data_IF_962843363886
#
_entry.id   IF_962843363886
#
_cell.length_a   1.000
_cell.length_b   1.000
_cell.length_c   1.000
_cell.angle_alpha   90.00
_cell.angle_beta   90.00
_cell.angle_gamma   90.00
#
_symmetry.space_group_name_H-M   'P 1'
#
loop_
_entity.id
_entity.type
_entity.pdbx_description
1 polymer ?
#
# COMPACT_ATOMS: atom_id res chain seq x y z
N UNK A 1 6.57 11.19 14.09
CA UNK A 1 6.74 12.89 13.48
C UNK A 1 5.77 13.15 11.90
N UNK A 2 6.46 12.53 11.01
CA UNK A 2 6.03 12.55 9.51
C UNK A 2 4.81 12.46 9.90
N UNK A 3 4.19 11.40 9.89
CA UNK A 3 2.59 11.02 10.00
C UNK A 3 2.20 11.67 10.06
N UNK A 4 2.40 12.10 11.85
CA UNK A 4 1.09 13.69 12.60
C UNK A 4 1.21 14.45 11.99
N UNK A 5 2.64 14.84 11.33
CA UNK A 5 2.79 16.22 10.79
C UNK A 5 1.72 16.38 9.81
N UNK A 6 1.52 15.36 8.83
CA UNK A 6 0.72 15.41 7.81
C UNK A 6 0.05 15.29 7.61
N UNK A 7 -1.48 14.49 8.64
CA UNK A 7 -2.25 14.38 8.99
C UNK A 7 -2.68 15.29 9.85
N UNK A 8 -2.36 16.06 10.47
CA UNK A 8 -2.28 17.42 11.22
C UNK A 8 -2.69 18.40 10.10
N UNK A 9 -1.83 18.64 9.16
CA UNK A 9 -2.00 19.77 8.13
C UNK A 9 -2.97 19.36 7.62
N UNK A 10 -3.13 18.09 6.86
CA UNK A 10 -4.10 18.04 6.03
C UNK A 10 -5.76 18.06 6.36
N UNK A 11 -5.51 18.07 8.35
CA UNK A 11 -6.59 18.73 8.66
C UNK A 11 -6.65 19.97 8.55
N UNK A 12 -6.40 20.70 9.13
CA UNK A 12 -6.04 21.50 8.87
C UNK A 12 -6.58 22.34 7.83
N UNK A 13 -5.82 21.63 6.43
CA UNK A 13 -6.06 22.64 4.78
C UNK A 13 -8.29 21.90 4.92
N UNK A 14 -8.34 20.83 5.11
CA UNK A 14 -9.80 20.64 4.93
C UNK A 14 -10.84 21.17 6.04
N UNK A 15 -10.17 21.50 7.13
CA UNK A 15 -11.11 22.75 7.90
C UNK A 15 -11.37 24.19 7.15
N UNK A 16 -10.07 24.76 7.08
CA UNK A 16 -9.88 25.94 5.85
C UNK A 16 -10.45 26.12 5.06
N UNK A 17 -10.85 25.08 4.09
CA UNK A 17 -11.23 24.85 2.60
C UNK A 17 -12.53 23.75 2.70
N UNK A 18 -13.07 23.34 3.98
CA UNK A 18 -14.86 23.28 4.32
C UNK A 18 -14.65 21.76 3.48
N UNK A 19 -13.37 21.55 3.33
CA UNK A 19 -13.44 19.90 2.50
C UNK A 19 -14.02 18.48 3.21
N UNK A 20 -14.47 18.00 2.99
CA UNK A 20 -15.15 16.67 3.45
C UNK A 20 -14.14 15.97 4.58
N UNK A 21 -14.45 14.91 4.81
CA UNK A 21 -13.63 13.83 5.54
C UNK A 21 -13.31 12.98 4.96
N UNK A 22 -13.94 12.64 3.29
CA UNK A 22 -12.86 11.88 2.34
C UNK A 22 -11.53 12.86 1.88
N UNK A 23 -11.41 13.79 2.03
CA UNK A 23 -10.25 14.24 1.89
C UNK A 23 -9.06 14.49 2.74
N UNK A 24 -9.86 14.61 4.07
CA UNK A 24 -8.78 14.19 5.02
C UNK A 24 -8.06 12.79 4.73
N UNK A 25 -8.62 11.65 4.63
CA UNK A 25 -8.42 10.50 4.51
C UNK A 25 -7.32 10.42 3.18
N UNK A 26 -7.88 11.33 1.98
CA UNK A 26 -7.09 10.90 0.66
C UNK A 26 -6.21 11.61 0.69
N UNK A 27 -6.17 13.05 0.73
CA UNK A 27 -5.09 13.81 0.51
C UNK A 27 -3.95 13.01 1.80
N UNK A 28 -3.36 12.78 2.58
CA UNK A 28 -2.11 11.57 3.27
C UNK A 28 -1.65 10.36 2.62
N UNK A 29 -2.69 9.73 1.53
CA UNK A 29 -2.63 8.37 0.98
C UNK A 29 -1.48 8.21 0.71
N UNK A 30 -0.47 7.17 0.94
CA UNK A 30 0.93 6.56 0.33
C UNK A 30 0.54 5.57 -0.82
N UNK A 31 1.80 5.61 -1.50
CA UNK A 31 1.48 4.39 -2.31
C UNK A 31 3.02 4.28 -2.63
N UNK A 32 3.37 2.51 -2.75
CA UNK A 32 4.46 2.38 -2.86
C UNK A 32 5.16 2.02 -4.38
N UNK A 33 3.66 2.00 -5.16
CA UNK A 33 3.85 1.66 -6.73
C UNK A 33 4.95 2.45 -7.31
N UNK A 34 4.99 3.95 -7.49
CA UNK A 34 5.86 4.73 -8.36
C UNK A 34 6.89 4.97 -7.91
N UNK A 35 6.77 4.67 -6.51
CA UNK A 35 8.25 4.67 -5.56
C UNK A 35 9.46 3.27 -5.97
N UNK A 36 8.32 2.28 -5.98
CA UNK A 36 9.42 1.42 -6.63
C UNK A 36 10.01 1.13 -7.97
N UNK A 37 9.10 2.17 -8.78
CA UNK A 37 9.90 2.23 -10.32
C UNK A 37 11.06 2.87 -10.26
N UNK A 38 10.70 3.91 -9.64
CA UNK A 38 12.01 5.73 -9.39
C UNK A 38 13.18 4.24 -8.68
N UNK A 39 13.48 3.51 -7.84
CA UNK A 39 14.46 2.42 -7.23
C UNK A 39 14.87 1.92 -8.12
N UNK A 40 14.24 1.04 -8.83
CA UNK A 40 14.42 0.52 -10.35
C UNK A 40 15.70 1.47 -11.19
N UNK A 41 15.00 2.64 -11.63
CA UNK A 41 15.47 3.39 -12.57
C UNK A 41 17.01 4.13 -11.55
N UNK A 42 16.86 4.51 -10.48
CA UNK A 42 17.67 5.71 -10.14
C UNK A 42 18.96 4.40 -8.84
N UNK A 43 18.28 3.10 -8.81
CA UNK A 43 19.09 2.48 -7.53
C UNK A 43 19.03 2.72 -6.08
N UNK A 44 19.26 1.95 -5.66
CA UNK A 44 18.95 2.42 -3.56
C UNK A 44 20.44 3.31 -3.42
N UNK A 45 21.20 3.72 -4.10
CA UNK A 45 22.14 4.17 -3.04
C UNK A 45 22.14 5.88 -2.71
N UNK A 46 21.13 6.35 -3.16
CA UNK A 46 20.66 7.21 -2.86
C UNK A 46 19.75 7.67 -1.69
N UNK A 47 20.09 8.00 -0.58
CA UNK A 47 19.93 8.53 0.66
C UNK A 47 18.59 8.97 0.77
N UNK A 48 18.14 9.91 0.11
CA UNK A 48 16.59 10.44 -0.05
C UNK A 48 15.27 9.23 -0.40
N UNK A 49 16.09 8.37 -1.23
CA UNK A 49 15.09 7.11 -1.85
C UNK A 49 14.95 5.77 -0.77
N UNK A 50 16.14 5.74 0.21
CA UNK A 50 16.25 4.76 0.91
C UNK A 50 14.98 5.02 2.13
N UNK A 51 15.06 6.60 2.45
CA UNK A 51 14.06 7.12 3.33
C UNK A 51 12.94 7.36 2.65
N UNK A 52 12.33 7.80 1.47
CA UNK A 52 11.48 7.59 0.83
C UNK A 52 11.01 6.47 1.12
N UNK A 53 11.50 4.92 0.27
CA UNK A 53 11.25 3.60 0.60
C UNK A 53 10.51 3.33 2.43
N UNK A 54 11.40 3.43 3.10
CA UNK A 54 11.33 2.86 4.50
C UNK A 54 10.14 3.60 5.15
N UNK A 55 9.66 5.14 4.58
CA UNK A 55 8.35 5.81 5.05
C UNK A 55 7.35 5.45 4.08
N UNK A 56 7.41 5.17 2.86
CA UNK A 56 6.46 4.88 1.95
C UNK A 56 5.68 3.58 2.81
N UNK A 57 6.77 2.55 2.89
CA UNK A 57 6.02 1.22 3.62
C UNK A 57 5.49 1.66 4.77
N UNK A 58 5.68 2.41 5.53
CA UNK A 58 4.86 2.58 6.65
C UNK A 58 3.94 3.38 6.66
N UNK A 59 4.07 4.35 5.74
CA UNK A 59 2.79 5.23 5.23
C UNK A 59 1.75 4.35 4.57
N UNK A 60 2.02 3.70 3.38
CA UNK A 60 0.60 3.03 2.88
C UNK A 60 0.15 1.94 4.08
N UNK A 61 0.83 1.15 4.79
CA UNK A 61 0.13 0.56 5.97
C UNK A 61 -0.86 1.49 6.70
N UNK A 62 -0.01 2.50 7.11
CA UNK A 62 -0.96 3.79 7.73
C UNK A 62 -2.38 4.12 6.63
N UNK A 63 -2.21 4.37 4.92
CA UNK A 63 -2.99 4.18 4.36
C UNK A 63 -4.00 3.49 4.47
N UNK A 64 -3.67 2.10 4.21
CA UNK A 64 -4.42 1.08 4.16
C UNK A 64 -5.58 0.86 5.58
N UNK A 65 -4.96 1.11 6.41
CA UNK A 65 -5.69 0.86 7.76
C UNK A 65 -6.42 2.52 7.96
N UNK A 66 -6.52 3.56 7.90
CA UNK A 66 -7.01 4.65 7.61
C UNK A 66 -8.42 4.56 6.77
N UNK A 67 -7.71 3.92 5.44
CA UNK A 67 -9.21 3.82 4.64
C UNK A 67 -10.11 3.05 4.71
N UNK A 68 -9.47 1.92 5.75
CA UNK A 68 -10.68 1.01 6.13
C UNK A 68 -11.42 1.05 7.14
N UNK A 69 -10.66 2.16 8.09
CA UNK A 69 -11.61 2.82 9.45
C UNK A 69 -12.71 4.13 8.75
N UNK A 70 -11.98 4.87 7.51
CA UNK A 70 -13.01 5.69 6.82
C UNK A 70 -14.45 5.12 6.29
N UNK A 71 -13.74 3.67 5.09
CA UNK A 71 -15.06 2.93 4.75
C UNK A 71 -15.81 2.46 5.55
N UNK A 72 -15.45 1.87 6.48
CA UNK A 72 -16.52 1.60 7.34
C UNK A 72 -17.30 2.51 8.32
N UNK A 73 -16.45 3.50 8.60
CA UNK A 73 -17.13 4.25 8.94
C UNK A 73 -18.74 5.59 8.43
N UNK A 74 -18.09 5.49 7.10
CA UNK A 74 -19.24 5.92 6.20
C UNK A 74 -20.04 4.78 5.79
N UNK A 75 -19.44 3.66 5.98
CA UNK A 75 -20.77 2.60 5.77
C UNK A 75 -21.91 2.20 6.82
N UNK A 76 -21.21 2.28 7.94
CA UNK A 76 -22.07 2.53 9.37
C UNK A 76 -22.56 3.42 10.02
N UNK A 77 -22.92 4.65 8.89
CA UNK A 77 -23.25 6.34 9.28
C UNK A 77 -22.28 6.57 10.80
N UNK A 78 -21.61 6.68 11.07
CA UNK A 78 -20.51 6.63 12.22
C UNK A 78 -20.61 5.65 13.13
N UNK A 79 -20.58 6.42 14.71
CA UNK A 79 -20.34 5.38 16.07
C UNK A 79 -21.03 4.80 16.32
N UNK A 80 -21.76 3.32 15.28
CA UNK A 80 -22.58 2.49 15.41
C UNK A 80 -22.18 1.61 15.95
N UNK A 81 -22.97 0.34 16.43
CA UNK A 81 -22.15 -0.84 16.75
C UNK A 81 -22.30 -1.49 15.29
N UNK A 82 -22.00 -0.94 14.52
CA UNK A 82 -21.50 -1.73 13.18
C UNK A 82 -20.11 -1.51 13.15
N UNK A 83 -19.94 -0.21 13.13
CA UNK A 83 -18.31 0.38 13.21
C UNK A 83 -17.35 0.17 14.16
N UNK A 84 -18.16 -0.70 15.79
CA UNK A 84 -17.00 -1.40 16.62
C UNK A 84 -17.05 -2.99 16.12
N UNK A 85 -17.92 -3.34 15.77
CA UNK A 85 -17.75 -4.88 15.05
C UNK A 85 -16.79 -4.53 13.91
N UNK A 86 -16.66 -3.42 12.80
CA UNK A 86 -15.50 -3.60 11.75
C UNK A 86 -14.52 -3.37 12.30
N UNK A 87 -14.07 -2.21 13.73
CA UNK A 87 -12.60 -2.47 14.16
C UNK A 87 -12.37 -3.55 14.62
N UNK A 88 -13.54 -4.28 15.14
CA UNK A 88 -13.08 -5.59 15.85
C UNK A 88 -12.92 -6.47 14.60
N UNK A 89 -13.36 -6.52 14.05
CA UNK A 89 -12.97 -7.95 12.60
C UNK A 89 -11.78 -7.17 12.16
N UNK A 90 -11.22 -5.66 11.99
CA UNK A 90 -9.59 -5.21 11.31
C UNK A 90 -8.27 -5.83 11.90
N UNK A 91 -9.02 -5.68 13.70
CA UNK A 91 -8.30 -6.44 14.91
C UNK A 91 -8.12 -7.74 14.82
N UNK A 92 -8.99 -8.46 14.25
CA UNK A 92 -9.28 -9.80 14.38
C UNK A 92 -8.42 -10.69 13.26
N UNK A 93 -8.27 -9.65 11.93
CA UNK A 93 -7.57 -10.07 10.55
C UNK A 93 -6.16 -9.90 11.09
N UNK A 94 -5.62 -8.84 11.60
CA UNK A 94 -4.49 -8.77 12.24
C UNK A 94 -4.15 -9.58 12.71
N UNK A 95 -4.38 -9.72 13.99
CA UNK A 95 -4.23 -10.79 14.82
C UNK A 95 -3.84 -12.44 14.20
N UNK A 96 -5.06 -12.65 13.21
CA UNK A 96 -4.98 -13.93 12.38
C UNK A 96 -3.81 -13.91 11.43
N UNK A 97 -3.80 -12.85 11.03
CA UNK A 97 -2.33 -12.57 10.18
C UNK A 97 -1.05 -13.24 10.46
N UNK A 98 -0.70 -12.43 12.06
CA UNK A 98 0.07 -12.92 12.62
C UNK A 98 0.20 -14.44 13.51
N UNK A 99 -1.60 -15.03 13.86
CA UNK A 99 -1.02 -16.37 14.06
C UNK A 99 -1.07 -17.26 13.35
N UNK A 100 -1.61 -17.07 11.94
CA UNK A 100 -1.14 -17.64 10.66
C UNK A 100 0.02 -17.92 10.06
N UNK A 101 0.67 -16.74 10.02
CA UNK A 101 2.42 -16.54 9.97
C UNK A 101 2.84 -17.25 11.04
N UNK A 102 2.72 -17.55 12.32
CA UNK A 102 3.57 -18.10 13.41
C UNK A 102 3.02 -19.75 12.99
N UNK A 103 1.89 -20.29 12.77
CA UNK A 103 1.31 -20.95 12.42
C UNK A 103 2.27 -21.84 11.54
N UNK A 104 2.36 -21.28 10.54
CA UNK A 104 2.76 -21.35 9.03
C UNK A 104 4.62 -21.87 9.47
N UNK A 105 5.30 -21.28 9.83
CA UNK A 105 6.51 -21.30 10.68
C UNK A 105 6.82 -22.43 11.32
N UNK A 106 5.69 -22.60 12.57
CA UNK A 106 5.91 -24.27 12.83
C UNK A 106 5.58 -25.36 12.56
N UNK A 107 4.59 -25.34 11.34
CA UNK A 107 4.03 -26.00 10.25
C UNK A 107 5.67 -26.66 9.84
N UNK A 108 5.73 -25.97 9.10
CA UNK A 108 7.44 -25.77 8.51
C UNK A 108 8.47 -26.44 8.87
N UNK A 109 8.57 -25.78 10.12
CA UNK A 109 9.63 -26.42 10.60
C UNK A 109 9.40 -27.87 11.25
N UNK A 110 7.89 -28.38 12.13
CA UNK A 110 7.82 -29.73 11.95
C UNK A 110 7.78 -30.61 11.03
N UNK A 111 7.31 -30.14 9.69
CA UNK A 111 7.03 -30.68 8.77
C UNK A 111 7.79 -30.21 7.08
N UNK A 112 9.06 -30.48 7.29
CA UNK A 112 9.70 -30.06 6.12
C UNK A 112 9.59 -30.52 5.12
N UNK A 113 9.04 -31.40 5.06
CA UNK A 113 8.40 -32.55 3.47
C UNK A 113 7.16 -31.65 3.05
N UNK A 114 6.25 -30.44 3.78
CA UNK A 114 5.41 -30.16 3.38
C UNK A 114 5.88 -28.87 2.73
N UNK A 115 7.05 -28.05 3.69
CA UNK A 115 7.80 -26.86 2.86
C UNK A 115 7.90 -27.60 1.26
N UNK A 116 9.00 -28.46 1.46
CA UNK A 116 9.39 -29.16 0.37
C UNK A 116 8.44 -29.35 -0.98
N UNK A 117 7.48 -29.63 -0.65
CA UNK A 117 6.24 -29.80 -1.70
C UNK A 117 5.72 -28.99 -2.27
N UNK A 118 5.07 -27.83 -1.20
CA UNK A 118 4.60 -26.20 -1.35
C UNK A 118 5.41 -25.88 -1.81
N UNK A 119 6.68 -25.78 -1.89
CA UNK A 119 8.03 -24.97 -2.14
C UNK A 119 9.42 -25.55 -2.59
N UNK A 120 9.30 -26.19 -3.71
CA UNK A 120 10.11 -26.89 -4.44
C UNK A 120 11.41 -26.17 -4.60
N UNK A 121 12.76 -26.85 -3.48
CA UNK A 121 13.74 -26.37 -3.67
C UNK A 121 14.61 -26.28 -5.17
N UNK A 122 14.21 -26.72 -5.85
CA UNK A 122 14.82 -26.96 -7.24
C UNK A 122 14.77 -25.75 -8.04
N UNK A 123 16.77 -25.72 -8.05
CA UNK A 123 16.48 -24.23 -8.96
C UNK A 123 15.71 -24.59 -10.79
N UNK A 124 15.80 -25.65 -10.63
CA UNK A 124 15.13 -26.16 -12.23
C UNK A 124 13.20 -26.21 -12.08
N UNK A 125 12.73 -25.59 -11.51
CA UNK A 125 11.24 -25.33 -11.41
C UNK A 125 10.85 -25.38 -12.85
N UNK A 126 10.71 -26.05 -13.79
CA UNK A 126 10.22 -26.56 -14.89
C UNK A 126 8.81 -26.04 -15.07
N UNK A 127 7.97 -25.85 -13.79
CA UNK A 127 6.53 -26.03 -14.28
C UNK A 127 6.04 -24.71 -13.48
N UNK A 128 7.08 -23.93 -13.07
CA UNK A 128 6.94 -22.46 -12.29
C UNK A 128 5.90 -22.65 -11.17
N UNK A 129 5.92 -23.66 -10.88
CA UNK A 129 5.21 -24.03 -8.73
C UNK A 129 4.89 -22.81 -7.86
N UNK A 130 6.46 -22.36 -8.02
CA UNK A 130 6.59 -21.25 -7.42
C UNK A 130 5.64 -20.09 -7.49
N UNK A 131 5.86 -19.85 -8.46
CA UNK A 131 4.56 -18.49 -9.23
C UNK A 131 3.03 -18.97 -8.88
N UNK A 132 2.58 -20.06 -9.27
CA UNK A 132 1.25 -20.80 -8.93
C UNK A 132 0.72 -20.87 -7.58
N UNK A 133 1.99 -21.57 -6.56
CA UNK A 133 1.63 -20.94 -5.38
C UNK A 133 1.58 -19.73 -4.88
N UNK A 134 2.01 -18.93 -5.30
CA UNK A 134 2.30 -17.28 -4.75
C UNK A 134 1.35 -16.42 -5.60
N UNK A 135 0.80 -16.89 -6.58
CA UNK A 135 -0.73 -16.32 -7.15
C UNK A 135 -2.11 -16.79 -6.53
N UNK A 136 -2.25 -18.28 -6.47
CA UNK A 136 -3.10 -19.17 -5.68
C UNK A 136 -3.03 -18.64 -4.02
N UNK A 137 -2.14 -18.19 -3.52
CA UNK A 137 -2.06 -18.01 -1.88
C UNK A 137 -2.63 -16.13 -1.77
N UNK A 138 -2.07 -14.92 -2.89
CA UNK A 138 -2.84 -14.22 -2.93
C UNK A 138 -4.06 -14.04 -3.64
N UNK A 139 -4.77 -14.90 -4.38
CA UNK A 139 -6.15 -15.24 -4.40
C UNK A 139 -7.04 -15.81 -3.44
N UNK A 140 -6.01 -16.62 -2.80
CA UNK A 140 -7.08 -17.05 -1.52
C UNK A 140 -7.40 -16.12 -0.27
N UNK A 141 -6.06 -15.51 -0.05
CA UNK A 141 -6.07 -14.08 1.04
C UNK A 141 -7.29 -12.85 0.36
N UNK A 142 -7.04 -12.64 -0.35
CA UNK A 142 -7.98 -11.89 -0.94
C UNK A 142 -9.80 -11.79 -1.23
N UNK A 143 -9.78 -13.17 -1.69
CA UNK A 143 -11.18 -14.17 -1.40
C UNK A 143 -11.53 -14.16 0.09
N UNK A 144 -10.65 -14.35 1.22
CA UNK A 144 -10.85 -13.96 2.54
C UNK A 144 -11.60 -12.96 2.94
N UNK A 145 -10.61 -11.95 2.20
CA UNK A 145 -10.92 -10.55 2.77
C UNK A 145 -12.10 -9.93 1.86
N UNK A 146 -12.93 -10.24 0.78
CA UNK A 146 -14.08 -10.20 0.59
C UNK A 146 -15.02 -10.46 0.86
N UNK A 147 -14.61 -11.91 1.57
CA UNK A 147 -15.91 -12.33 2.21
C UNK A 147 -15.92 -11.69 3.55
N UNK A 148 -15.21 -11.35 4.20
CA UNK A 148 -15.70 -10.68 5.39
C UNK A 148 -15.86 -9.09 5.07
N UNK A 149 -15.91 -8.64 4.04
CA UNK A 149 -16.10 -6.98 3.71
C UNK A 149 -15.24 -6.10 3.94
N UNK A 150 -13.83 -6.80 4.32
CA UNK A 150 -12.75 -5.72 4.64
C UNK A 150 -12.10 -5.35 2.95
N UNK A 151 -11.26 -4.51 3.50
CA UNK A 151 -10.39 -4.02 2.07
C UNK A 151 -9.08 -4.99 1.73
N UNK A 152 -9.70 -5.47 -0.05
CA UNK A 152 -8.58 -6.24 0.00
C UNK A 152 -7.50 -6.37 -0.19
N UNK A 153 -6.98 -4.72 -0.25
CA UNK A 153 -5.57 -4.62 -0.16
C UNK A 153 -4.70 -5.23 1.21
N UNK A 154 -5.59 -5.49 2.28
CA UNK A 154 -4.73 -5.81 3.56
C UNK A 154 -4.68 -7.61 2.98
N UNK A 155 -5.18 -7.91 2.27
CA UNK A 155 -5.18 -9.32 2.16
C UNK A 155 -4.12 -10.01 0.54
N UNK A 156 -3.90 -8.90 0.39
CA UNK A 156 -2.77 -8.72 -0.63
C UNK A 156 -1.33 -8.62 -0.03
N UNK A 157 -1.35 -7.40 1.00
CA UNK A 157 -0.39 -6.87 1.74
C UNK A 157 -0.40 -8.19 2.95
N UNK A 158 -1.03 -8.87 3.63
CA UNK A 158 -0.77 -9.95 4.38
C UNK A 158 -0.43 -11.33 3.12
N UNK A 159 -0.49 -11.61 2.10
CA UNK A 159 0.25 -12.42 0.71
C UNK A 159 1.41 -12.05 1.11
N UNK A 160 1.59 -11.06 0.93
CA UNK A 160 3.09 -9.98 0.79
C UNK A 160 4.11 -10.30 1.75
N UNK A 161 3.32 -10.15 3.07
CA UNK A 161 4.28 -10.22 4.78
C UNK A 161 4.77 -12.59 4.28
N UNK A 162 3.53 -12.99 4.01
CA UNK A 162 4.06 -14.44 3.79
C UNK A 162 5.01 -14.63 3.10
N UNK A 163 4.39 -13.80 1.78
CA UNK A 163 5.91 -13.96 0.76
C UNK A 163 7.28 -13.77 1.38
N UNK A 164 7.42 -12.76 2.31
CA UNK A 164 8.72 -12.12 2.45
C UNK A 164 9.58 -13.31 3.57
N UNK A 165 8.26 -13.87 4.39
CA UNK A 165 8.98 -14.33 5.31
C UNK A 165 9.14 -16.09 5.12
N UNK A 166 8.45 -16.56 3.77
CA UNK A 166 9.36 -17.75 3.07
C UNK A 166 9.95 -17.69 2.22
N UNK A 167 10.10 -16.80 1.21
CA UNK A 167 10.76 -16.93 -0.06
C UNK A 167 11.69 -15.85 -0.14
N UNK A 168 12.02 -15.09 0.74
CA UNK A 168 12.91 -13.93 0.74
C UNK A 168 14.35 -14.01 0.38
N UNK A 169 14.83 -15.60 0.62
CA UNK A 169 16.36 -16.40 -0.34
C UNK A 169 15.92 -16.45 -1.47
N UNK A 170 15.34 -16.00 -2.02
CA UNK A 170 14.94 -16.63 -3.32
C UNK A 170 14.76 -15.39 -4.48
N UNK A 171 15.53 -14.84 -4.95
CA UNK A 171 15.52 -13.21 -5.91
C UNK A 171 15.18 -13.72 -7.17
N UNK A 172 15.20 -14.75 -7.53
CA UNK A 172 14.56 -15.33 -8.96
C UNK A 172 13.29 -15.34 -8.86
N UNK A 173 12.73 -15.63 -7.49
CA UNK A 173 10.89 -15.83 -7.67
C UNK A 173 10.13 -13.86 -7.46
N UNK A 174 11.41 -13.59 -6.54
CA UNK A 174 10.53 -12.35 -6.66
C UNK A 174 11.27 -11.29 -7.57
N UNK A 175 11.80 -11.47 -8.26
CA UNK A 175 11.73 -10.69 -9.68
C UNK A 175 10.68 -11.28 -10.95
N UNK A 176 10.35 -12.44 -10.83
CA UNK A 176 9.10 -13.19 -11.64
C UNK A 176 8.02 -12.66 -11.28
N UNK A 177 7.56 -12.59 -9.91
CA UNK A 177 6.82 -11.90 -9.31
C UNK A 177 6.26 -10.36 -9.66
N UNK A 178 7.56 -9.57 -9.78
CA UNK A 178 7.69 -8.15 -9.80
C UNK A 178 7.31 -7.80 -11.22
N UNK A 179 8.09 -8.65 -12.27
CA UNK A 179 8.02 -8.51 -13.87
C UNK A 179 6.81 -9.27 -13.88
N UNK A 180 5.79 -9.80 -13.70
CA UNK A 180 4.10 -10.04 -13.55
C UNK A 180 3.14 -8.90 -13.07
N UNK A 181 3.97 -8.32 -12.02
CA UNK A 181 3.12 -7.42 -11.26
C UNK A 181 2.94 -6.06 -12.39
N UNK A 182 4.48 -5.77 -12.08
CA UNK A 182 4.42 -4.28 -13.24
C UNK A 182 4.31 -4.37 -14.94
N UNK A 183 4.41 -5.79 -15.51
CA UNK A 183 4.47 -6.51 -16.80
C UNK A 183 3.01 -6.74 -17.42
N UNK A 184 2.17 -6.75 -16.58
CA UNK A 184 0.49 -7.42 -16.67
C UNK A 184 -0.33 -6.74 -16.06
N UNK A 185 -0.46 -6.65 -14.35
CA UNK A 185 -0.97 -5.90 -13.53
C UNK A 185 -1.07 -5.20 -13.58
N UNK A 186 -0.18 -3.83 -12.88
CA UNK A 186 -0.07 -2.33 -13.36
C UNK A 186 -0.58 -1.63 -14.43
N UNK A 187 -0.23 -2.47 -15.87
CA UNK A 187 -1.33 -1.69 -17.13
C UNK A 187 -2.28 -1.66 -17.24
N UNK A 188 -2.90 -3.28 -16.78
CA UNK A 188 -4.43 -3.69 -16.87
C UNK A 188 -5.16 -2.44 -15.89
N UNK A 189 -4.74 -2.39 -14.21
CA UNK A 189 -5.33 -1.45 -13.38
C UNK A 189 -5.30 0.04 -14.07
N UNK A 190 -4.15 0.42 -14.52
CA UNK A 190 -3.92 2.00 -15.08
C UNK A 190 -5.35 1.90 -16.36
N UNK A 191 -5.50 0.97 -16.84
CA UNK A 191 -6.46 0.60 -18.26
C UNK A 191 -7.68 0.60 -17.62
N UNK A 192 -8.35 -0.10 -16.72
CA UNK A 192 -9.17 -0.23 -15.60
C UNK A 192 -9.87 0.92 -14.93
N UNK A 193 -8.73 1.85 -14.52
CA UNK A 193 -9.31 2.76 -13.78
C UNK A 193 -9.23 4.06 -14.81
N UNK A 194 -8.69 4.34 -15.70
CA UNK A 194 -8.82 4.98 -16.78
C UNK A 194 -10.13 4.99 -17.54
N UNK A 195 -11.08 3.42 -17.69
CA UNK A 195 -11.90 3.53 -18.27
C UNK A 195 -12.99 4.03 -17.32
N UNK A 196 -12.94 3.60 -16.31
CA UNK A 196 -14.22 4.35 -14.97
C UNK A 196 -14.01 5.78 -15.20
N UNK A 197 -13.23 6.60 -15.80
CA UNK A 197 -13.53 8.24 -16.18
C UNK A 197 -14.68 8.13 -17.18
N UNK A 198 -15.52 9.35 -16.62
CA UNK A 198 -17.04 8.80 -17.90
C UNK A 198 -16.44 10.66 -17.98
N UNK A 199 -16.28 10.27 -19.54
CA UNK A 199 -15.89 11.82 -20.42
C UNK A 199 -16.45 13.12 -20.80
N UNK A 200 -17.51 12.73 -20.46
CA UNK A 200 -19.29 13.91 -20.14
C UNK A 200 -18.58 14.32 -18.93
N UNK A 201 -18.49 13.59 -17.89
CA UNK A 201 -17.69 14.35 -15.99
C UNK A 201 -16.86 15.23 -16.15
N UNK A 202 -15.72 15.35 -17.44
CA UNK A 202 -14.94 16.21 -17.18
C UNK A 202 -15.20 17.68 -17.69
N UNK A 203 -15.33 18.03 -16.64
CA UNK A 203 -15.91 19.86 -16.45
C UNK A 203 -14.68 20.80 -16.74
N UNK A 204 -14.76 22.12 -16.77
CA UNK A 204 -13.42 22.75 -16.51
C UNK A 204 -13.33 23.17 -14.40
N UNK A 205 -14.70 22.81 -14.17
CA UNK A 205 -15.01 22.93 -12.88
C UNK A 205 -13.55 21.77 -12.50
N UNK A 206 -14.17 20.53 -12.73
CA UNK A 206 -13.86 19.38 -12.32
C UNK A 206 -12.27 19.17 -12.43
N UNK A 207 -12.23 19.70 -13.60
CA UNK A 207 -10.49 20.01 -13.49
C UNK A 207 -9.91 21.31 -12.90
N UNK A 208 -10.32 21.89 -12.40
CA UNK A 208 -9.89 23.11 -11.64
C UNK A 208 -9.95 22.53 -10.38
N UNK A 209 -10.76 21.75 -9.71
CA UNK A 209 -10.89 20.89 -8.72
C UNK A 209 -9.64 19.66 -8.27
N UNK A 210 -9.46 19.69 -9.75
CA UNK A 210 -8.38 18.11 -9.74
C UNK A 210 -6.68 18.94 -9.42
N UNK A 211 -6.52 20.33 -10.08
CA UNK A 211 -5.60 20.83 -10.09
C UNK A 211 -5.04 21.17 -8.61
N UNK A 212 -6.39 21.96 -7.68
CA UNK A 212 -6.54 22.40 -6.71
C UNK A 212 -5.97 21.01 -5.75
N UNK A 213 -6.46 19.92 -5.39
CA UNK A 213 -6.37 18.68 -4.78
C UNK A 213 -4.66 18.55 -5.24
N UNK A 214 -4.72 17.89 -6.77
CA UNK A 214 -3.09 17.84 -6.68
C UNK A 214 -2.02 19.04 -5.94
N UNK A 215 -2.08 19.95 -6.27
CA UNK A 215 -1.50 21.41 -6.18
C UNK A 215 -1.01 21.10 -3.82
N UNK A 216 -3.00 20.80 -3.18
CA UNK A 216 -2.09 20.41 -1.89
C UNK A 216 -1.75 19.22 -1.66
N UNK A 217 -1.95 18.42 -2.31
CA UNK A 217 -1.49 16.88 -1.87
C UNK A 217 0.05 17.23 -2.18
N UNK A 218 0.89 17.63 -3.25
CA UNK A 218 2.41 18.34 -3.34
C UNK A 218 2.75 19.43 -1.85
N UNK A 219 1.36 20.22 -1.80
CA UNK A 219 2.18 21.07 -0.48
C UNK A 219 1.79 20.96 0.49
N UNK A 220 1.06 19.90 1.22
CA UNK A 220 0.93 19.50 2.30
C UNK A 220 2.72 18.26 2.69
N UNK A 221 2.49 17.81 1.57
CA UNK A 221 3.80 16.99 1.45
C UNK A 221 5.27 17.85 1.47
N UNK A 222 5.47 18.88 0.64
CA UNK A 222 6.59 19.51 0.54
C UNK A 222 7.16 20.28 1.92
N UNK A 223 5.48 20.49 2.69
CA UNK A 223 5.40 21.36 4.29
C UNK A 223 5.87 20.67 4.88
N UNK A 224 5.21 19.15 4.86
CA UNK A 224 5.52 18.05 6.06
C UNK A 224 7.07 17.57 5.96
N UNK A 225 7.86 17.57 5.37
CA UNK A 225 9.18 16.53 4.58
C UNK A 225 10.06 18.36 5.04
N UNK A 226 9.81 18.94 4.77
CA UNK A 226 11.06 20.06 4.95
C UNK A 226 10.75 20.49 6.67
N UNK A 227 9.68 20.22 7.09
CA UNK A 227 9.84 20.33 8.67
C UNK A 227 10.50 19.32 9.71
N UNK A 228 10.27 18.06 8.85
CA UNK A 228 10.86 17.06 9.48
C UNK A 228 12.32 16.65 8.96
N UNK A 229 12.44 17.12 7.90
CA UNK A 229 13.65 16.32 7.17
C UNK A 229 14.77 16.78 6.71
N UNK A 230 15.10 18.39 6.78
CA UNK A 230 15.59 19.67 6.71
C UNK A 230 16.75 19.43 7.10
N UNK A 231 17.38 18.74 8.43
CA UNK A 231 18.20 18.42 9.53
C UNK A 231 19.42 17.05 8.77
N UNK A 232 18.04 16.34 8.33
CA UNK A 232 19.12 15.04 7.63
C UNK A 232 19.22 14.77 6.58
N UNK A 233 18.39 15.25 5.23
CA UNK A 233 18.48 15.90 3.99
C UNK A 233 18.71 16.89 3.43
N UNK A 234 19.62 17.29 2.55
CA UNK A 234 20.12 18.48 1.57
C UNK A 234 18.57 18.82 1.11
N UNK A 235 18.55 20.13 1.02
CA UNK A 235 16.93 20.91 0.56
C UNK A 235 16.40 20.57 -1.15
N UNK A 236 17.28 19.95 -1.63
CA UNK A 236 17.23 19.49 -2.92
C UNK A 236 16.69 17.81 -2.54
N UNK A 237 17.17 16.85 -1.76
CA UNK A 237 16.55 15.62 -1.37
C UNK A 237 15.29 15.53 -0.83
N UNK A 238 15.18 17.06 -0.17
CA UNK A 238 13.74 17.05 0.90
C UNK A 238 12.55 16.82 -0.28
N UNK A 239 12.98 17.92 -1.43
CA UNK A 239 12.20 17.95 -2.41
C UNK A 239 11.66 16.96 -3.15
N UNK A 240 12.85 16.39 -4.04
CA UNK A 240 12.87 15.12 -4.21
C UNK A 240 12.17 13.85 -3.36
N UNK A 241 12.56 13.51 -2.14
CA UNK A 241 11.34 12.88 -1.34
C UNK A 241 10.18 13.38 -1.41
N UNK A 242 9.65 14.49 -1.26
CA UNK A 242 8.21 14.86 -1.10
C UNK A 242 7.98 14.78 -2.04
N UNK A 243 8.11 14.69 -3.06
CA UNK A 243 7.83 14.71 -5.01
C UNK A 243 7.39 13.41 -5.02
N UNK A 244 8.31 12.29 -4.58
CA UNK A 244 8.39 10.90 -5.26
C UNK A 244 7.40 10.22 -4.14
N UNK A 245 7.06 10.90 -2.95
CA UNK A 245 5.88 10.69 -2.27
C UNK A 245 4.76 10.99 -2.54
N UNK A 246 4.95 12.11 -3.24
CA UNK A 246 3.21 13.04 -3.85
C UNK A 246 2.43 11.98 -4.73
N UNK A 247 2.90 10.99 -5.21
CA UNK A 247 2.64 10.41 -6.40
C UNK A 247 1.78 9.41 -5.70
N UNK A 248 0.62 9.27 -5.71
CA UNK A 248 -0.62 7.93 -5.14
C UNK A 248 -0.63 7.26 -6.72
#
# INVERSE_FOLDING_TARGET
LYFVLLYSIAGAVCWFFNLGLTYFVALPIFSLGMLMMLIKEYGKEEPWLNLALSIGVVGEIVSILALTLFTSWTENSGLSSGFFISILTIISVIIGTILLLRFSYMLFWWFPEVKKYLIPDNIDDKHNQDIRFSISLLLILVSIMLILKIDVVLGAFTAGLFFKMFFMQREELLHKIESFGFGFFAPIFFIYTGSTVKLDMVTLEILKHAIFIMGTIISIRLISSYLVFLNYLKPKQTTLFALSDSMP
#
